data_IF_071085312606
#
_entry.id   IF_071085312606
#
_cell.length_a   1.000
_cell.length_b   1.000
_cell.length_c   1.000
_cell.angle_alpha   90.00
_cell.angle_beta   90.00
_cell.angle_gamma   90.00
#
_symmetry.space_group_name_H-M   'P 1'
#
loop_
_entity.id
_entity.type
_entity.pdbx_description
1 polymer ?
#
# COMPACT_ATOMS: atom_id res chain seq x y z
N UNK A 1 -19.00 8.87 -5.81
CA UNK A 1 -18.15 8.05 -4.57
C UNK A 1 -19.36 6.67 -4.42
N UNK A 2 -18.78 6.11 -5.11
CA UNK A 2 -19.62 4.59 -4.35
C UNK A 2 -19.07 4.31 -2.97
N UNK A 3 -19.66 3.78 -2.18
CA UNK A 3 -19.76 3.33 -0.48
C UNK A 3 -19.70 2.14 -0.65
N UNK A 4 -18.50 1.45 0.00
CA UNK A 4 -18.80 0.19 0.29
C UNK A 4 -19.24 0.16 1.71
N UNK A 5 -20.07 -0.74 2.26
CA UNK A 5 -20.48 -0.90 3.92
C UNK A 5 -18.86 -1.84 4.62
N UNK A 6 -18.50 -1.02 5.11
CA UNK A 6 -17.80 -1.83 6.42
C UNK A 6 -18.14 -2.63 7.56
N UNK A 7 -17.61 -4.10 7.58
CA UNK A 7 -18.34 -4.53 8.49
C UNK A 7 -17.99 -3.98 9.96
N UNK A 8 -18.93 -3.69 10.54
CA UNK A 8 -18.71 -3.01 12.47
C UNK A 8 -18.42 -1.37 12.12
N UNK A 9 -18.95 -0.86 11.19
CA UNK A 9 -18.81 0.77 10.85
C UNK A 9 -20.32 1.12 9.94
N UNK A 10 -20.68 2.10 10.95
CA UNK A 10 -22.27 2.69 9.93
C UNK A 10 -21.88 3.65 9.00
N UNK A 11 -20.52 4.28 9.31
CA UNK A 11 -19.88 5.14 7.57
C UNK A 11 -19.26 3.94 6.83
N UNK A 12 -19.93 4.00 6.03
CA UNK A 12 -19.21 3.38 4.52
C UNK A 12 -17.89 3.55 4.33
N UNK A 13 -17.12 3.19 3.55
CA UNK A 13 -16.07 3.09 3.00
C UNK A 13 -15.98 4.29 2.19
N UNK A 14 -15.39 5.29 1.54
CA UNK A 14 -15.55 6.35 0.36
C UNK A 14 -14.54 5.35 -0.42
N UNK A 15 -14.98 4.96 -1.75
CA UNK A 15 -14.16 4.40 -3.30
C UNK A 15 -13.56 5.48 -3.83
N UNK A 16 -12.42 6.19 -4.22
CA UNK A 16 -12.27 6.96 -5.02
C UNK A 16 -11.56 5.48 -6.38
N UNK A 17 -12.71 5.62 -7.14
CA UNK A 17 -12.47 4.46 -8.32
C UNK A 17 -12.13 5.72 -9.38
N UNK A 18 -11.32 5.35 -10.30
CA UNK A 18 -10.17 6.01 -11.09
C UNK A 18 -11.61 5.26 -12.22
N UNK A 19 -11.12 6.33 -13.53
CA UNK A 19 -11.82 5.67 -14.76
C UNK A 19 -10.73 4.62 -15.59
N UNK A 20 -10.94 4.08 -17.00
CA UNK A 20 -10.62 3.38 -16.86
C UNK A 20 -9.15 3.38 -17.65
N UNK A 21 -8.99 4.40 -18.28
CA UNK A 21 -7.85 4.95 -18.77
C UNK A 21 -6.72 5.32 -17.36
N UNK A 22 -7.06 5.66 -16.67
CA UNK A 22 -6.39 5.88 -15.54
C UNK A 22 -5.62 4.73 -14.79
N UNK A 23 -6.53 3.80 -14.45
CA UNK A 23 -6.34 2.46 -14.52
C UNK A 23 -5.47 1.70 -15.13
N UNK A 24 -5.33 2.30 -16.14
CA UNK A 24 -4.63 1.25 -17.24
C UNK A 24 -3.16 1.81 -17.20
N UNK A 25 -3.04 3.45 -17.10
CA UNK A 25 -1.62 4.10 -16.12
C UNK A 25 -0.79 3.95 -15.21
N UNK A 26 -2.06 3.54 -14.31
CA UNK A 26 -1.85 3.11 -12.90
C UNK A 26 -1.22 1.80 -12.69
N UNK A 27 -1.87 0.82 -13.75
CA UNK A 27 -1.07 -0.81 -13.39
C UNK A 27 0.00 -0.75 -14.55
N UNK A 28 0.43 0.13 -15.51
CA UNK A 28 1.52 0.00 -16.56
C UNK A 28 2.67 0.81 -15.39
N UNK A 29 2.52 2.03 -14.44
CA UNK A 29 3.56 2.19 -13.67
C UNK A 29 3.29 1.02 -12.43
N UNK A 30 2.74 0.31 -11.99
CA UNK A 30 3.07 -0.25 -10.61
C UNK A 30 3.33 -1.62 -11.61
N UNK A 31 3.82 -2.23 -12.76
CA UNK A 31 4.14 -3.22 -13.28
C UNK A 31 5.90 -2.76 -13.31
N UNK A 32 6.08 -1.72 -13.84
CA UNK A 32 7.62 -1.15 -14.00
C UNK A 32 8.01 -1.09 -12.46
N UNK A 33 7.46 -0.11 -11.53
CA UNK A 33 7.85 0.10 -9.96
C UNK A 33 8.04 -0.97 -9.00
N UNK A 34 7.15 -2.10 -9.15
CA UNK A 34 6.75 -3.21 -8.31
C UNK A 34 8.31 -4.37 -8.65
N UNK A 35 8.97 -4.47 -9.66
CA UNK A 35 9.90 -4.98 -9.24
C UNK A 35 11.38 -4.38 -9.01
N UNK A 36 11.48 -3.40 -8.67
CA UNK A 36 12.31 -2.79 -8.31
C UNK A 36 12.09 -2.56 -6.36
N UNK A 37 11.11 -2.40 -6.38
CA UNK A 37 10.59 -2.09 -4.81
C UNK A 37 10.50 -3.56 -4.16
N UNK A 38 10.27 -4.40 -4.70
CA UNK A 38 10.05 -5.70 -4.14
C UNK A 38 11.49 -6.60 -3.51
N UNK A 39 12.86 -6.17 -4.67
CA UNK A 39 14.40 -6.44 -4.20
C UNK A 39 14.51 -5.62 -2.81
N UNK A 40 13.64 -4.61 -2.01
CA UNK A 40 13.63 -3.76 -1.10
C UNK A 40 12.63 -4.26 0.13
N UNK A 41 11.72 -4.48 -0.12
CA UNK A 41 10.47 -5.22 0.64
C UNK A 41 11.03 -6.65 1.89
N UNK A 42 10.89 -6.07 3.18
CA UNK A 42 11.45 -6.85 4.20
C UNK A 42 10.87 -7.80 3.78
N UNK A 43 11.29 -9.25 4.08
CA UNK A 43 10.29 -10.37 4.08
C UNK A 43 9.28 -10.39 5.33
N UNK A 44 9.38 -9.88 6.43
CA UNK A 44 7.83 -9.67 7.24
C UNK A 44 7.08 -9.03 6.41
N UNK A 45 7.28 -8.27 5.39
CA UNK A 45 6.05 -7.72 4.38
C UNK A 45 5.51 -8.55 4.04
N UNK A 46 4.12 -8.70 3.82
CA UNK A 46 2.97 -9.44 3.22
C UNK A 46 1.69 -8.66 2.48
N UNK A 47 1.66 -7.82 2.99
CA UNK A 47 0.68 -7.08 1.97
C UNK A 47 1.07 -5.98 1.17
N UNK A 48 0.10 -6.29 -0.04
CA UNK A 48 -0.05 -5.98 -1.36
C UNK A 48 1.27 -6.18 -2.59
N UNK A 49 1.66 -7.36 -2.42
CA UNK A 49 3.01 -7.90 -2.91
C UNK A 49 2.70 -9.01 -3.79
N UNK A 50 3.50 -9.67 -5.01
CA UNK A 50 3.01 -10.38 -5.97
C UNK A 50 3.85 -11.69 -5.00
N UNK A 51 2.76 -12.55 -4.88
CA UNK A 51 3.36 -14.06 -4.34
C UNK A 51 3.26 -14.18 -2.71
N UNK A 52 3.18 -12.86 -2.48
CA UNK A 52 2.44 -12.85 -0.93
C UNK A 52 1.33 -12.94 -0.45
N UNK A 53 0.72 -13.78 0.57
CA UNK A 53 -0.58 -13.86 1.27
C UNK A 53 -0.78 -13.76 2.73
N UNK A 54 -2.14 -13.71 2.99
CA UNK A 54 -2.46 -13.58 4.56
C UNK A 54 -2.11 -14.47 4.82
N UNK A 55 -2.14 -16.04 4.42
CA UNK A 55 -2.32 -17.39 5.01
C UNK A 55 -0.69 -17.31 5.06
N UNK A 56 0.33 -17.00 4.30
CA UNK A 56 2.25 -17.13 4.67
C UNK A 56 2.18 -15.94 6.39
N UNK A 57 1.54 -14.84 5.86
CA UNK A 57 1.63 -13.95 7.19
C UNK A 57 1.24 -14.67 8.23
N UNK A 58 -0.34 -15.53 8.74
CA UNK A 58 -0.17 -16.10 10.04
C UNK A 58 0.59 -17.69 9.92
N UNK A 59 0.79 -18.27 8.68
CA UNK A 59 1.66 -19.49 9.22
C UNK A 59 2.88 -18.62 9.74
N UNK A 60 3.78 -17.87 9.38
CA UNK A 60 4.80 -17.55 9.91
C UNK A 60 4.84 -17.01 11.35
N UNK A 61 3.86 -16.26 11.51
CA UNK A 61 3.77 -15.36 12.79
C UNK A 61 3.57 -17.01 14.15
N UNK A 62 2.54 -18.10 13.62
CA UNK A 62 2.33 -18.91 14.08
C UNK A 62 3.66 -19.77 14.25
N UNK A 63 4.64 -20.04 13.63
CA UNK A 63 5.94 -20.59 13.73
C UNK A 63 6.73 -19.85 14.51
N UNK A 64 6.73 -18.81 14.31
CA UNK A 64 7.58 -17.78 15.30
C UNK A 64 6.79 -17.62 16.97
N UNK A 65 5.61 -17.49 17.47
CA UNK A 65 4.99 -17.70 18.59
C UNK A 65 5.45 -19.29 19.14
N UNK A 66 5.08 -20.00 18.44
CA UNK A 66 5.47 -21.63 18.79
C UNK A 66 6.72 -21.63 19.09
N UNK A 67 8.28 -21.48 18.44
CA UNK A 67 9.55 -21.80 18.35
C UNK A 67 10.07 -20.37 19.24
N UNK A 68 9.86 -19.36 19.17
CA UNK A 68 10.15 -18.75 19.87
C UNK A 68 10.40 -17.95 21.03
N UNK A 69 10.46 -17.41 22.07
CA UNK A 69 9.83 -16.86 23.40
C UNK A 69 9.60 -15.94 23.07
N UNK A 70 8.47 -15.55 23.22
CA UNK A 70 7.78 -14.36 22.89
C UNK A 70 6.48 -14.10 24.08
N UNK A 71 6.20 -13.25 24.44
CA UNK A 71 5.32 -13.16 25.52
C UNK A 71 4.66 -12.41 25.30
N UNK A 72 4.73 -11.13 24.39
CA UNK A 72 3.84 -10.07 24.07
C UNK A 72 4.05 -9.67 22.53
N UNK A 73 2.24 -9.79 22.10
CA UNK A 73 2.07 -9.03 20.77
C UNK A 73 1.45 -8.17 20.80
N UNK A 74 1.87 -6.95 20.16
CA UNK A 74 1.81 -5.16 20.03
C UNK A 74 1.00 -5.23 18.66
N UNK A 75 -0.30 -4.77 18.60
CA UNK A 75 -1.01 -4.38 17.51
C UNK A 75 -1.02 -2.96 17.45
N UNK A 76 -0.66 -2.61 16.14
CA UNK A 76 -0.57 -1.28 15.87
C UNK A 76 -1.36 -1.19 14.55
N UNK A 77 -2.34 -0.39 14.39
CA UNK A 77 -2.65 0.01 13.23
C UNK A 77 -2.92 1.61 12.36
N UNK A 78 -2.98 1.91 11.48
CA UNK A 78 -2.83 3.62 10.92
C UNK A 78 -3.89 3.86 10.81
N UNK A 79 -4.72 4.62 11.34
CA UNK A 79 -6.23 5.17 11.14
C UNK A 79 -6.21 5.61 9.91
N UNK A 80 -6.86 5.54 9.22
CA UNK A 80 -7.33 6.03 8.05
C UNK A 80 -6.12 6.87 7.06
N UNK A 81 -5.23 5.55 6.83
CA UNK A 81 -3.87 5.54 5.86
C UNK A 81 -3.70 6.54 4.90
N UNK A 82 -4.54 5.86 3.70
CA UNK A 82 -4.92 6.34 2.56
C UNK A 82 -4.99 8.07 2.35
N UNK A 83 -6.28 8.63 3.33
CA UNK A 83 -6.32 9.52 3.41
C UNK A 83 -5.75 10.77 4.60
N UNK A 84 -4.78 10.43 5.44
CA UNK A 84 -3.53 11.07 5.74
C UNK A 84 -2.32 10.77 5.51
N UNK A 85 -1.97 10.35 4.72
CA UNK A 85 -0.79 9.75 4.17
C UNK A 85 -0.25 11.46 3.53
N UNK A 86 0.70 11.65 3.82
CA UNK A 86 1.66 13.16 3.72
C UNK A 86 2.07 13.14 2.21
N UNK A 87 1.32 13.42 1.26
CA UNK A 87 2.00 13.14 -0.06
C UNK A 87 3.61 14.06 -0.33
N UNK A 88 3.87 14.63 0.26
CA UNK A 88 4.86 15.15 -0.40
C UNK A 88 6.26 14.49 0.37
N UNK A 89 6.11 14.25 1.29
CA UNK A 89 6.82 13.41 2.45
C UNK A 89 7.25 11.67 1.15
N UNK A 90 5.92 11.46 0.83
CA UNK A 90 5.97 9.93 -0.23
C UNK A 90 6.27 10.52 -1.17
N UNK A 91 6.75 11.55 -2.32
CA UNK A 91 7.05 12.01 -3.02
C UNK A 91 8.89 12.10 -2.84
N UNK A 92 8.92 12.19 -1.84
CA UNK A 92 10.24 12.84 -1.51
C UNK A 92 11.03 11.25 -0.98
N UNK A 93 10.42 10.50 -0.89
CA UNK A 93 11.05 8.55 -0.64
C UNK A 93 11.28 8.34 -1.74
N UNK A 94 10.29 8.43 -2.76
CA UNK A 94 10.25 8.24 -4.03
C UNK A 94 11.41 8.34 -5.02
N UNK A 95 11.48 9.57 -4.38
CA UNK A 95 12.91 10.49 -5.23
C UNK A 95 14.24 9.92 -4.63
N UNK A 96 14.25 9.04 -4.14
CA UNK A 96 15.95 8.51 -3.28
C UNK A 96 15.68 7.32 -4.04
N UNK A 97 14.79 6.83 -5.33
CA UNK A 97 15.34 5.40 -6.18
C UNK A 97 14.90 5.79 -7.51
N UNK A 98 13.29 6.77 -7.43
CA UNK A 98 12.86 6.87 -8.97
C UNK A 98 14.01 8.39 -9.38
N UNK A 99 14.99 8.26 -10.40
CA UNK A 99 15.79 9.00 -10.97
C UNK A 99 14.62 9.37 -12.12
N UNK A 100 14.10 9.21 -12.68
CA UNK A 100 13.32 9.77 -14.05
C UNK A 100 12.30 11.13 -13.29
N UNK A 101 12.00 12.20 -13.26
CA UNK A 101 11.00 12.60 -13.15
C UNK A 101 9.81 13.02 -13.74
N UNK A 102 9.64 12.24 -15.02
CA UNK A 102 8.55 12.23 -15.74
C UNK A 102 7.39 11.23 -15.08
N UNK A 103 8.09 10.30 -14.31
CA UNK A 103 7.35 9.37 -13.33
C UNK A 103 6.74 9.70 -12.24
N UNK A 104 8.32 10.30 -11.33
CA UNK A 104 7.30 11.15 -10.04
C UNK A 104 6.35 12.19 -10.71
N UNK A 105 6.15 13.13 -11.10
CA UNK A 105 5.44 14.00 -11.81
C UNK A 105 3.65 12.79 -12.04
N UNK A 106 3.89 11.72 -12.86
CA UNK A 106 2.52 11.07 -13.14
C UNK A 106 1.81 10.19 -11.46
N UNK A 107 3.06 9.87 -10.59
CA UNK A 107 2.42 9.41 -9.61
C UNK A 107 2.10 10.62 -8.70
N UNK A 108 2.32 11.80 -8.79
CA UNK A 108 2.25 13.43 -7.95
C UNK A 108 0.66 13.55 -8.66
N UNK A 109 0.47 13.34 -10.12
CA UNK A 109 -0.75 13.70 -10.44
C UNK A 109 -1.98 12.81 -10.21
N UNK A 110 -1.73 11.25 -10.18
CA UNK A 110 -2.43 10.16 -9.64
C UNK A 110 -3.07 10.41 -8.37
N UNK A 111 -1.82 10.46 -7.86
CA UNK A 111 -2.25 11.14 -6.24
C UNK A 111 -2.99 12.63 -6.20
N UNK A 112 -2.91 13.64 -6.81
CA UNK A 112 -3.25 14.98 -7.03
C UNK A 112 -4.74 14.69 -7.36
N UNK A 113 -5.44 13.73 -7.78
CA UNK A 113 -7.04 13.23 -7.87
C UNK A 113 -7.66 13.31 -6.48
N UNK A 114 -6.94 12.31 -5.90
CA UNK A 114 -7.49 12.59 -4.30
C UNK A 114 -7.38 13.73 -3.00
N UNK A 115 -6.66 14.84 -3.81
CA UNK A 115 -7.03 15.81 -2.89
C UNK A 115 -7.95 16.89 -3.06
N UNK A 116 -9.40 16.55 -3.75
CA UNK A 116 -10.41 17.18 -4.03
C UNK A 116 -11.38 16.07 -3.71
#
# INVERSE_FOLDING_TARGET
MSRYTKAGSEKGRPLGISCFEDKLVELAVKNVLEPIYEEHFEDSSYGYRPQHSQHRCLATLGETLQQKRVNHVVEADIRSFFNKVNHDWMLEFLRHRIGDPRILRLIERMCAFWRK
#
